data_IF_771970787582
#
_entry.id   IF_771970787582
#
_cell.length_a   1.000
_cell.length_b   1.000
_cell.length_c   1.000
_cell.angle_alpha   90.00
_cell.angle_beta   90.00
_cell.angle_gamma   90.00
#
_symmetry.space_group_name_H-M   'P 1'
#
loop_
_entity.id
_entity.type
_entity.pdbx_description
1 polymer ?
#
# COMPACT_ATOMS: atom_id res chain seq x y z
N UNK A 1 -64.60 -10.27 1.19
CA UNK A 1 -63.73 -10.71 1.41
C UNK A 1 -62.49 -11.82 0.35
N UNK A 2 -62.87 -11.44 -0.49
CA UNK A 2 -61.81 -12.31 -1.63
C UNK A 2 -60.86 -10.90 -2.03
N UNK A 3 -60.86 -9.64 -1.90
CA UNK A 3 -59.97 -8.73 -1.98
C UNK A 3 -58.56 -8.72 -0.99
N UNK A 4 -59.06 -9.10 0.17
CA UNK A 4 -58.01 -9.10 0.97
C UNK A 4 -57.05 -9.73 0.85
N UNK A 5 -57.23 -11.21 0.72
CA UNK A 5 -56.23 -12.36 0.70
C UNK A 5 -55.11 -11.85 -1.14
N UNK A 6 -55.60 -11.35 -1.91
CA UNK A 6 -54.87 -10.92 -3.15
C UNK A 6 -53.90 -9.79 -2.73
N UNK A 7 -54.22 -8.73 -2.19
CA UNK A 7 -53.25 -7.49 -1.66
C UNK A 7 -52.13 -8.54 -0.35
N UNK A 8 -52.50 -9.70 0.58
CA UNK A 8 -51.59 -10.60 1.58
C UNK A 8 -50.55 -11.05 0.78
N UNK A 9 -50.98 -11.64 -0.26
CA UNK A 9 -50.34 -12.62 -1.54
C UNK A 9 -49.23 -12.03 -1.90
N UNK A 10 -49.80 -10.74 -2.91
CA UNK A 10 -48.83 -9.50 -3.44
C UNK A 10 -48.15 -9.32 -2.14
N UNK A 11 -48.30 -8.94 -1.11
CA UNK A 11 -46.75 -8.64 0.14
C UNK A 11 -46.17 -9.44 0.21
N UNK A 12 -46.51 -10.54 0.40
CA UNK A 12 -45.10 -12.20 0.26
C UNK A 12 -44.66 -12.32 -0.46
N UNK A 13 -44.60 -11.67 -1.70
CA UNK A 13 -44.12 -12.06 -2.90
C UNK A 13 -42.69 -10.73 -3.24
N UNK A 14 -42.93 -9.60 -2.48
CA UNK A 14 -41.67 -8.44 -2.32
C UNK A 14 -40.40 -9.01 -1.41
N UNK A 15 -40.57 -10.07 -0.57
CA UNK A 15 -39.39 -10.42 0.34
C UNK A 15 -38.10 -11.28 -0.36
N UNK A 16 -37.83 -11.30 -1.34
CA UNK A 16 -37.18 -11.97 -2.07
C UNK A 16 -36.19 -11.28 -2.76
N UNK A 17 -36.00 -10.07 -2.45
CA UNK A 17 -35.14 -9.03 -2.94
C UNK A 17 -33.71 -9.86 -2.11
N UNK A 18 -32.96 -10.67 -2.55
CA UNK A 18 -31.60 -10.89 -1.78
C UNK A 18 -30.92 -9.93 -2.25
N UNK A 19 -31.10 -8.83 -0.62
CA UNK A 19 -30.20 -8.04 -0.59
C UNK A 19 -28.46 -8.35 -1.52
N UNK A 20 -28.14 -8.18 -2.49
CA UNK A 20 -26.80 -8.63 -2.89
C UNK A 20 -26.09 -7.85 -1.87
N UNK A 21 -25.61 -8.51 -1.39
CA UNK A 21 -23.92 -7.87 -0.52
C UNK A 21 -23.13 -7.27 -1.09
N UNK A 22 -23.11 -6.10 -1.31
CA UNK A 22 -22.80 -4.72 -1.54
C UNK A 22 -20.98 -5.27 -1.54
N UNK A 23 -20.38 -5.81 -2.75
CA UNK A 23 -18.95 -6.04 -3.11
C UNK A 23 -18.19 -5.50 -3.69
N UNK A 24 -17.25 -5.31 -4.35
CA UNK A 24 -16.27 -4.98 -5.10
C UNK A 24 -14.80 -5.15 -5.01
N UNK A 25 -14.27 -4.60 -6.60
CA UNK A 25 -12.90 -4.93 -6.71
C UNK A 25 -12.52 -3.83 -7.02
N UNK A 26 -11.04 -3.13 -6.45
CA UNK A 26 -10.59 -2.25 -7.11
C UNK A 26 -8.70 -2.43 -7.45
N UNK A 27 -8.57 -1.84 -8.42
CA UNK A 27 -7.27 -2.34 -9.16
C UNK A 27 -6.29 -0.93 -8.54
N UNK A 28 -5.19 -0.87 -8.14
CA UNK A 28 -4.60 0.22 -7.53
C UNK A 28 -2.87 0.21 -8.68
N UNK A 29 -2.56 1.22 -9.14
CA UNK A 29 -1.05 0.99 -9.54
C UNK A 29 -0.13 2.17 -8.60
N UNK A 30 1.13 1.38 -7.96
CA UNK A 30 2.20 2.64 -7.11
C UNK A 30 2.67 3.13 -8.79
N UNK A 31 3.04 4.18 -7.81
CA UNK A 31 3.75 4.91 -8.23
C UNK A 31 5.15 5.63 -7.71
N UNK A 32 6.29 5.35 -6.80
CA UNK A 32 7.32 6.14 -5.88
C UNK A 32 8.40 6.71 -7.11
N UNK A 33 8.33 7.48 -6.46
CA UNK A 33 9.72 8.66 -6.80
C UNK A 33 10.88 7.91 -6.04
N UNK A 34 12.12 7.93 -6.67
CA UNK A 34 13.29 7.52 -6.58
C UNK A 34 14.33 8.64 -6.67
N UNK A 35 14.86 9.03 -5.78
CA UNK A 35 16.34 9.91 -5.72
C UNK A 35 17.12 9.18 -5.86
N UNK A 36 18.25 9.55 -6.96
CA UNK A 36 19.25 8.75 -7.38
C UNK A 36 20.29 9.88 -7.01
N UNK A 37 21.19 9.54 -5.93
CA UNK A 37 22.59 10.16 -5.61
C UNK A 37 23.38 8.96 -5.60
N UNK A 38 24.11 9.45 -7.41
CA UNK A 38 25.47 8.42 -7.65
C UNK A 38 26.47 9.41 -7.17
N UNK A 39 27.20 9.30 -6.52
CA UNK A 39 28.87 9.62 -6.17
C UNK A 39 29.72 8.98 -7.00
N UNK A 40 30.03 9.49 -8.43
CA UNK A 40 30.46 8.73 -8.82
C UNK A 40 31.02 10.24 -9.84
N UNK A 41 32.60 10.52 -9.83
CA UNK A 41 33.57 11.15 -10.77
C UNK A 41 33.35 10.95 -11.72
N UNK A 42 32.77 9.92 -12.51
CA UNK A 42 32.44 9.79 -13.88
C UNK A 42 30.75 9.51 -14.01
N UNK A 43 30.52 10.88 -14.16
CA UNK A 43 28.62 10.87 -14.73
C UNK A 43 28.31 10.56 -15.89
N UNK A 44 27.97 9.04 -16.13
CA UNK A 44 27.96 8.95 -16.92
C UNK A 44 25.90 9.17 -17.47
N UNK A 45 26.03 9.97 -17.64
CA UNK A 45 24.45 10.03 -17.90
C UNK A 45 22.72 9.15 -18.53
N UNK A 46 23.84 8.22 -19.26
CA UNK A 46 23.25 7.24 -19.73
C UNK A 46 23.25 6.13 -18.44
N UNK A 47 23.88 5.70 -17.80
CA UNK A 47 23.67 4.74 -16.86
C UNK A 47 22.49 5.37 -15.39
N UNK A 48 23.04 6.26 -15.44
CA UNK A 48 22.22 7.37 -14.26
C UNK A 48 20.11 6.91 -14.67
N UNK A 49 20.12 7.11 -16.35
CA UNK A 49 18.48 7.31 -16.69
C UNK A 49 18.05 5.63 -16.61
N UNK A 50 19.33 4.84 -16.74
CA UNK A 50 19.00 3.35 -17.03
C UNK A 50 18.66 2.80 -15.58
N UNK A 51 19.78 2.68 -14.74
CA UNK A 51 18.93 2.63 -13.16
C UNK A 51 17.78 3.29 -12.68
N UNK A 52 17.60 4.45 -12.91
CA UNK A 52 16.32 5.12 -12.69
C UNK A 52 15.05 4.80 -13.32
N UNK A 53 15.25 4.22 -14.91
CA UNK A 53 14.39 3.63 -15.33
C UNK A 53 13.98 2.19 -15.16
N UNK A 54 15.25 1.66 -14.64
CA UNK A 54 15.07 0.20 -13.89
C UNK A 54 14.48 -0.12 -12.67
N UNK A 55 14.75 1.04 -11.86
CA UNK A 55 14.04 1.28 -10.11
C UNK A 55 12.28 1.95 -10.40
N UNK A 56 12.49 2.61 -11.37
CA UNK A 56 10.87 3.02 -11.73
C UNK A 56 9.98 2.18 -12.04
N UNK A 57 10.72 0.85 -13.10
CA UNK A 57 10.02 -0.17 -13.82
C UNK A 57 9.52 -1.30 -12.22
N UNK A 58 10.69 -1.23 -11.28
CA UNK A 58 10.60 -2.15 -10.08
C UNK A 58 9.69 -1.61 -9.32
N UNK A 59 9.37 -0.21 -9.17
CA UNK A 59 8.41 0.21 -7.45
C UNK A 59 6.72 0.44 -8.15
N UNK A 60 6.65 0.65 -10.01
CA UNK A 60 5.13 0.27 -10.50
C UNK A 60 5.03 -1.08 -10.17
N UNK A 61 4.14 -1.19 -9.01
CA UNK A 61 3.12 -2.61 -8.75
C UNK A 61 2.13 -2.07 -9.20
N UNK A 62 0.95 -3.34 -9.57
CA UNK A 62 -0.38 -3.33 -9.20
C UNK A 62 -0.42 -3.87 -8.09
N UNK A 63 -1.82 -3.61 -7.76
CA UNK A 63 -2.69 -4.03 -6.06
C UNK A 63 -4.12 -4.23 -6.23
N UNK A 64 -4.65 -5.24 -5.58
CA UNK A 64 -5.95 -5.57 -5.57
C UNK A 64 -6.27 -5.27 -4.40
N UNK A 65 -7.29 -4.44 -4.41
CA UNK A 65 -8.07 -4.13 -3.25
C UNK A 65 -9.65 -5.16 -3.68
N UNK A 66 -10.18 -6.09 -2.97
CA UNK A 66 -11.39 -6.84 -2.45
C UNK A 66 -12.04 -6.54 -1.47
N UNK A 67 -13.58 -6.08 -1.48
CA UNK A 67 -14.17 -5.57 -0.39
C UNK A 67 -15.14 -5.69 -0.40
N UNK A 68 -15.71 -5.83 0.84
CA UNK A 68 -17.63 -5.61 0.74
C UNK A 68 -18.06 -4.85 1.78
N UNK A 69 -18.77 -4.66 2.80
CA UNK A 69 -19.19 -3.44 3.66
C UNK A 69 -18.17 -3.54 4.58
N UNK A 70 -18.04 -5.01 5.16
CA UNK A 70 -17.63 -4.66 6.70
C UNK A 70 -15.54 -5.18 6.16
N UNK A 71 -15.58 -5.99 5.40
CA UNK A 71 -14.16 -6.39 4.91
C UNK A 71 -13.21 -6.01 3.78
N UNK A 72 -12.31 -5.83 3.97
CA UNK A 72 -11.26 -5.94 2.78
C UNK A 72 -9.93 -6.87 3.15
N UNK A 73 -9.34 -7.28 1.31
CA UNK A 73 -8.11 -7.64 1.09
C UNK A 73 -7.49 -6.51 0.20
N UNK A 74 -6.08 -6.33 0.27
CA UNK A 74 -4.90 -5.36 -0.19
C UNK A 74 -4.09 -5.99 -0.55
N UNK A 75 -3.82 -6.66 -1.64
CA UNK A 75 -2.47 -7.39 -2.00
C UNK A 75 -2.06 -7.02 -3.13
N UNK A 76 -0.22 -7.42 -3.57
CA UNK A 76 -0.17 -7.03 -5.01
C UNK A 76 -0.51 -8.46 -5.78
N UNK A 77 -0.38 -7.67 -6.86
CA UNK A 77 -0.69 -8.68 -8.06
C UNK A 77 0.70 -9.38 -8.21
N UNK A 78 0.85 -10.54 -8.55
CA UNK A 78 2.22 -11.55 -8.96
C UNK A 78 2.08 -11.31 -10.29
N UNK A 79 2.98 -10.63 -10.77
CA UNK A 79 3.59 -11.27 -12.32
C UNK A 79 4.73 -11.31 -12.82
N UNK A 80 4.33 -12.32 -12.96
CA UNK A 80 5.15 -13.62 -13.62
C UNK A 80 6.14 -12.80 -14.64
N UNK A 81 6.86 -12.45 -14.30
CA UNK A 81 8.19 -11.82 -15.12
C UNK A 81 8.74 -12.65 -15.86
N UNK A 82 9.13 -12.77 -17.13
CA UNK A 82 9.44 -13.60 -18.12
C UNK A 82 11.61 -13.44 -17.47
N UNK A 83 12.34 -14.26 -17.47
CA UNK A 83 13.53 -13.95 -17.40
C UNK A 83 14.36 -13.04 -18.86
N UNK A 84 14.63 -11.92 -17.85
CA UNK A 84 14.77 -10.56 -18.94
C UNK A 84 16.38 -11.29 -18.85
N UNK A 85 17.06 -11.31 -20.15
CA UNK A 85 19.18 -11.97 -20.59
C UNK A 85 19.44 -10.43 -19.81
N UNK A 86 20.13 -10.84 -19.03
CA UNK A 86 21.03 -9.98 -18.54
C UNK A 86 22.03 -9.16 -19.33
N UNK A 87 21.35 -7.98 -19.65
CA UNK A 87 21.60 -6.75 -21.05
C UNK A 87 22.64 -5.97 -20.36
N UNK A 88 23.27 -6.25 -19.11
CA UNK A 88 23.92 -5.12 -18.12
C UNK A 88 24.34 -5.29 -16.57
N UNK A 89 25.65 -5.51 -16.65
CA UNK A 89 26.38 -6.36 -15.57
C UNK A 89 25.73 -5.68 -14.42
N UNK A 90 24.54 -4.99 -14.13
CA UNK A 90 24.46 -4.29 -12.82
C UNK A 90 22.97 -4.94 -12.60
N UNK A 91 23.08 -5.95 -11.54
CA UNK A 91 21.25 -5.76 -11.11
C UNK A 91 20.80 -5.23 -9.80
N UNK A 92 19.77 -4.84 -10.14
CA UNK A 92 19.14 -3.96 -8.64
C UNK A 92 17.75 -5.07 -8.48
N UNK A 93 18.30 -5.81 -7.06
CA UNK A 93 16.96 -6.88 -6.54
C UNK A 93 16.63 -6.01 -5.57
N UNK A 94 15.32 -5.32 -5.22
CA UNK A 94 15.22 -5.10 -4.32
C UNK A 94 14.07 -6.46 -3.32
N UNK A 95 14.02 -6.65 -2.60
CA UNK A 95 13.36 -7.82 -1.50
C UNK A 95 12.06 -7.08 -1.32
N UNK A 96 11.15 -7.14 -1.97
CA UNK A 96 10.30 -6.44 -2.01
C UNK A 96 9.08 -8.11 -1.09
N UNK A 97 8.96 -7.99 0.09
CA UNK A 97 7.70 -8.56 0.82
C UNK A 97 6.56 -9.05 -0.59
N UNK A 98 5.43 -10.06 0.06
CA UNK A 98 4.24 -9.94 -0.11
C UNK A 98 3.49 -9.53 0.75
N UNK A 99 3.02 -8.17 1.16
CA UNK A 99 2.37 -7.51 2.15
C UNK A 99 0.64 -7.98 1.46
N UNK A 100 0.10 -8.40 2.34
CA UNK A 100 -1.12 -8.54 2.39
C UNK A 100 -2.32 -8.38 3.80
N UNK A 101 -3.02 -6.98 3.79
CA UNK A 101 -3.46 -5.89 4.33
C UNK A 101 -4.85 -6.70 4.37
N UNK A 102 -5.39 -7.33 5.52
CA UNK A 102 -6.66 -7.10 5.98
C UNK A 102 -7.60 -6.76 6.68
N UNK A 103 -8.78 -5.83 6.55
CA UNK A 103 -9.20 -5.01 7.31
C UNK A 103 -10.65 -5.64 7.52
N UNK A 104 -11.12 -5.74 9.00
CA UNK A 104 -12.16 -5.91 9.74
C UNK A 104 -13.18 -4.67 10.05
N UNK A 105 -13.66 -3.59 9.57
CA UNK A 105 -14.10 -2.40 9.93
C UNK A 105 -15.15 -2.49 11.00
N UNK A 106 -15.92 -3.76 10.94
CA UNK A 106 -16.92 -4.07 12.01
C UNK A 106 -16.11 -3.98 12.98
N UNK A 107 -15.36 -4.86 13.50
CA UNK A 107 -14.19 -5.33 14.75
C UNK A 107 -13.54 -4.06 14.76
N UNK A 108 -12.91 -3.16 14.17
CA UNK A 108 -12.31 -2.18 14.09
C UNK A 108 -11.15 -3.05 13.89
N UNK A 109 -10.44 -3.70 13.63
CA UNK A 109 -9.05 -4.45 13.33
C UNK A 109 -8.56 -4.84 12.00
N UNK A 110 -6.97 -5.16 12.28
CA UNK A 110 -6.68 -5.11 11.02
C UNK A 110 -5.59 -6.44 11.28
N UNK A 111 -4.86 -7.56 10.09
CA UNK A 111 -4.16 -7.91 9.81
C UNK A 111 -3.08 -7.97 9.02
N UNK A 112 -1.88 -7.41 8.65
CA UNK A 112 -1.32 -7.14 8.27
C UNK A 112 0.01 -8.40 7.66
N UNK A 113 -0.40 -9.28 6.60
CA UNK A 113 1.32 -10.34 6.24
C UNK A 113 2.26 -9.74 5.98
N UNK A 114 3.74 -9.56 6.49
CA UNK A 114 5.01 -8.81 5.62
C UNK A 114 6.02 -9.90 6.04
N UNK A 115 6.89 -9.81 5.70
CA UNK A 115 7.80 -10.92 5.43
C UNK A 115 9.29 -9.81 6.05
N UNK A 116 9.77 -9.60 6.73
CA UNK A 116 11.37 -9.44 6.92
C UNK A 116 12.39 -9.90 6.59
N UNK A 117 13.33 -10.44 6.44
CA UNK A 117 14.32 -11.46 6.40
C UNK A 117 14.17 -12.55 6.12
N UNK A 118 13.41 -12.96 5.04
CA UNK A 118 12.67 -14.64 5.21
C UNK A 118 11.96 -15.03 6.05
N UNK A 119 11.55 -14.15 6.77
CA UNK A 119 10.49 -14.54 8.20
C UNK A 119 9.20 -14.01 8.11
N UNK A 120 8.06 -14.78 7.86
CA UNK A 120 6.96 -14.23 8.06
C UNK A 120 6.37 -13.67 9.63
N UNK A 121 5.60 -12.90 9.29
CA UNK A 121 4.89 -12.16 10.66
C UNK A 121 3.41 -11.51 10.04
N UNK A 122 2.96 -11.93 10.66
CA UNK A 122 1.11 -11.25 11.42
C UNK A 122 0.85 -10.37 12.27
N UNK A 123 0.49 -8.80 11.94
CA UNK A 123 0.84 -7.57 12.37
C UNK A 123 -0.62 -7.81 12.50
N UNK A 124 -1.19 -7.67 13.93
CA UNK A 124 -3.01 -7.87 14.44
C UNK A 124 -2.52 -6.54 14.93
N UNK A 125 -3.33 -5.88 15.04
CA UNK A 125 -3.59 -4.89 15.88
C UNK A 125 -5.23 -4.13 15.57
N UNK A 126 -5.54 -2.74 16.55
CA UNK A 126 -6.46 -2.11 15.94
C UNK A 126 -6.47 -1.15 14.75
N UNK A 127 -7.82 -0.67 14.02
CA UNK A 127 -7.28 0.39 13.10
C UNK A 127 -7.71 1.61 13.91
N UNK A 128 -6.76 2.35 13.55
CA UNK A 128 -6.26 3.95 14.23
C UNK A 128 -7.43 5.04 13.66
N UNK A 129 -8.13 5.61 14.13
CA UNK A 129 -9.47 6.48 13.09
C UNK A 129 -7.83 7.59 12.94
N UNK A 130 -7.69 7.50 11.45
CA UNK A 130 -6.74 9.27 11.31
C UNK A 130 -8.20 10.33 11.52
N UNK A 131 -7.30 11.34 11.58
CA UNK A 131 -8.17 12.72 11.78
C UNK A 131 -7.66 13.52 10.62
N UNK A 132 -8.54 12.97 9.48
CA UNK A 132 -9.06 13.50 8.05
C UNK A 132 -9.09 14.71 8.03
N UNK A 133 -8.36 15.86 7.93
CA UNK A 133 -9.04 17.29 7.11
C UNK A 133 -9.45 17.31 5.97
N UNK A 134 -11.35 17.73 5.99
CA UNK A 134 -11.93 17.42 4.64
C UNK A 134 -11.34 18.92 4.18
N UNK A 135 -11.14 18.80 2.59
CA UNK A 135 -11.05 20.05 1.75
C UNK A 135 -11.75 20.30 0.57
N UNK A 136 -12.29 21.38 0.67
CA UNK A 136 -13.30 21.95 -0.59
C UNK A 136 -12.72 22.29 -1.55
N UNK A 137 -12.00 20.62 -1.93
CA UNK A 137 -11.32 20.51 -3.78
C UNK A 137 -11.79 19.15 -4.16
N UNK A 138 -12.38 19.34 -5.44
CA UNK A 138 -12.74 18.03 -6.25
C UNK A 138 -11.99 17.78 -7.89
N UNK A 139 -12.17 16.80 -8.07
CA UNK A 139 -11.44 16.21 -9.25
C UNK A 139 -12.21 15.18 -10.14
N UNK A 140 -12.39 14.87 -11.04
CA UNK A 140 -12.74 13.25 -11.66
C UNK A 140 -11.41 12.20 -11.53
N UNK A 141 -11.14 11.17 -11.39
CA UNK A 141 -11.01 10.37 -11.57
C UNK A 141 -11.96 9.46 -11.74
N UNK A 142 -11.22 9.23 -13.46
CA UNK A 142 -12.27 7.84 -14.31
C UNK A 142 -13.76 8.86 -14.49
N UNK A 143 -14.67 7.94 -13.52
CA UNK A 143 -16.19 8.25 -14.02
C UNK A 143 -16.60 8.78 -12.99
N UNK A 144 -15.71 8.89 -11.91
CA UNK A 144 -15.93 9.32 -10.28
C UNK A 144 -15.33 10.37 -9.88
N UNK A 145 -16.59 11.30 -9.31
CA UNK A 145 -16.56 12.46 -8.64
C UNK A 145 -15.43 12.15 -7.33
N UNK A 146 -14.11 13.04 -6.83
CA UNK A 146 -14.02 12.75 -5.69
C UNK A 146 -13.40 13.65 -5.22
N UNK A 147 -13.88 13.86 -3.83
CA UNK A 147 -13.19 14.89 -3.05
C UNK A 147 -11.96 14.97 -1.93
N UNK A 148 -11.05 15.74 -1.86
CA UNK A 148 -10.32 16.07 -1.66
C UNK A 148 -9.86 15.61 0.22
N UNK A 149 -8.92 14.81 0.74
CA UNK A 149 -8.58 15.00 2.19
C UNK A 149 -6.98 14.97 2.35
N UNK A 150 -7.14 15.33 3.38
CA UNK A 150 -5.55 15.49 3.91
C UNK A 150 -5.21 15.35 5.27
N UNK A 151 -3.85 15.01 5.61
CA UNK A 151 -3.71 14.67 7.06
C UNK A 151 -1.70 14.77 7.06
N UNK A 152 -1.85 15.44 8.38
CA UNK A 152 -0.45 15.85 8.12
C UNK A 152 0.46 15.12 9.46
N UNK A 153 1.10 14.72 9.62
CA UNK A 153 2.12 13.80 10.24
C UNK A 153 3.42 14.23 10.03
N UNK A 154 4.69 13.61 11.34
CA UNK A 154 6.27 13.50 10.77
C UNK A 154 6.65 11.60 10.49
N UNK A 155 7.18 12.17 9.82
CA UNK A 155 8.04 10.58 9.38
C UNK A 155 9.48 10.85 10.27
N UNK A 156 10.09 9.93 10.87
CA UNK A 156 11.06 9.58 11.38
C UNK A 156 12.04 8.71 10.27
N UNK A 157 13.14 8.91 9.64
CA UNK A 157 14.00 8.21 8.77
C UNK A 157 15.39 8.05 9.44
N UNK A 158 16.26 6.98 9.36
CA UNK A 158 17.37 6.16 9.68
C UNK A 158 18.27 6.67 8.04
N UNK A 159 18.96 7.33 7.96
CA UNK A 159 19.92 7.93 7.06
C UNK A 159 21.37 7.27 7.62
N UNK A 160 22.34 6.70 6.59
CA UNK A 160 23.49 6.43 6.85
C UNK A 160 24.36 7.97 6.42
N UNK A 161 25.13 8.93 7.46
CA UNK A 161 26.27 9.94 6.64
C UNK A 161 26.99 9.41 5.68
N UNK A 162 28.13 10.04 5.28
CA UNK A 162 29.18 9.91 4.65
C UNK A 162 30.22 9.55 5.53
N UNK A 163 30.18 10.08 6.66
CA UNK A 163 30.89 9.50 7.88
C UNK A 163 30.46 8.14 8.27
N UNK A 164 29.59 7.63 7.60
CA UNK A 164 28.80 6.45 8.23
C UNK A 164 28.35 6.35 9.76
N UNK A 165 27.93 7.81 10.31
CA UNK A 165 26.86 7.36 11.46
C UNK A 165 25.84 7.51 10.87
N UNK A 166 24.66 7.04 11.63
CA UNK A 166 23.48 6.57 11.53
C UNK A 166 22.78 8.03 12.39
N UNK A 167 22.29 8.72 11.03
CA UNK A 167 21.82 10.17 11.59
C UNK A 167 20.02 9.71 11.45
N UNK A 168 19.11 10.35 12.66
CA UNK A 168 17.88 10.02 12.54
C UNK A 168 17.31 11.45 12.28
N UNK A 169 16.87 11.41 11.37
CA UNK A 169 16.04 12.61 10.84
C UNK A 169 14.07 12.42 10.59
N UNK A 170 14.07 13.39 11.55
CA UNK A 170 12.14 13.79 11.55
C UNK A 170 11.69 14.80 10.27
N UNK A 171 10.83 14.78 9.73
CA UNK A 171 10.40 15.45 8.47
C UNK A 171 8.51 15.80 8.11
N UNK A 172 8.41 16.55 8.50
CA UNK A 172 6.47 17.02 8.20
C UNK A 172 6.25 16.14 6.64
N UNK A 173 5.18 15.75 7.25
CA UNK A 173 4.79 14.51 5.56
C UNK A 173 3.31 15.14 5.31
N UNK A 174 2.83 15.38 4.11
CA UNK A 174 1.46 15.63 4.04
C UNK A 174 0.84 14.76 3.32
N UNK A 175 -0.19 13.62 3.92
CA UNK A 175 -0.68 12.75 2.80
C UNK A 175 -2.06 13.37 2.27
N UNK A 176 -2.18 13.22 0.99
CA UNK A 176 -3.56 13.94 0.07
C UNK A 176 -3.81 12.16 -0.33
N UNK A 177 -5.34 12.08 0.40
CA UNK A 177 -6.32 11.15 -0.30
C UNK A 177 -7.37 12.32 -1.37
N UNK A 178 -7.93 11.15 -2.19
CA UNK A 178 -8.90 11.19 -3.31
C UNK A 178 -10.12 10.55 -2.69
N UNK A 179 -11.19 10.24 -2.32
CA UNK A 179 -12.18 9.62 -2.24
C UNK A 179 -13.75 10.10 -3.35
N UNK A 180 -14.57 9.29 -3.39
CA UNK A 180 -15.50 8.83 -4.04
C UNK A 180 -16.56 8.55 -2.69
N UNK A 181 -17.98 9.50 -2.67
CA UNK A 181 -18.78 9.18 -1.90
C UNK A 181 -20.26 8.34 -2.87
N UNK A 182 -19.63 8.01 -4.08
CA UNK A 182 -20.48 7.83 -4.67
C UNK A 182 -20.66 5.60 -4.82
N UNK A 183 -19.23 5.27 -4.26
CA UNK A 183 -19.12 4.21 -3.68
C UNK A 183 -18.96 4.36 -1.98
N UNK A 184 -20.11 3.89 -1.45
CA UNK A 184 -20.24 3.97 0.23
C UNK A 184 -19.52 3.16 0.88
N UNK A 185 -18.27 3.14 0.76
CA UNK A 185 -17.38 2.20 1.92
C UNK A 185 -16.60 2.77 2.23
N UNK A 186 -16.55 3.04 3.77
CA UNK A 186 -15.22 3.63 4.31
C UNK A 186 -14.05 2.74 4.54
N UNK A 187 -13.28 2.90 3.16
CA UNK A 187 -11.98 1.90 2.76
C UNK A 187 -11.55 2.32 1.84
N UNK A 188 -10.04 1.66 1.44
CA UNK A 188 -9.20 1.88 0.31
C UNK A 188 -7.94 0.84 0.52
N UNK A 189 -6.71 1.91 -0.22
CA UNK A 189 -5.95 0.87 0.01
C UNK A 189 -4.53 0.81 0.94
N UNK A 190 -3.91 -0.27 1.26
CA UNK A 190 -3.10 -0.18 2.29
C UNK A 190 -3.69 0.08 3.45
N UNK A 191 -2.68 0.83 3.95
CA UNK A 191 -3.27 1.16 5.39
C UNK A 191 -4.69 2.39 5.34
N UNK A 192 -5.08 3.12 4.58
CA UNK A 192 -5.78 4.06 4.23
C UNK A 192 -7.34 3.66 4.32
N UNK A 193 -8.19 4.19 4.89
CA UNK A 193 -9.69 3.89 5.18
C UNK A 193 -10.13 5.38 6.04
N UNK A 194 -11.33 5.89 6.31
CA UNK A 194 -11.51 6.26 7.29
C UNK A 194 -12.23 7.45 6.75
N UNK A 195 -12.69 7.84 5.61
CA UNK A 195 -13.41 8.32 4.72
C UNK A 195 -14.59 7.74 4.17
N UNK A 196 -15.75 9.01 3.94
CA UNK A 196 -17.24 8.69 3.60
C UNK A 196 -17.00 8.10 1.91
N UNK A 197 -16.52 7.09 1.70
CA UNK A 197 -16.41 6.84 0.60
C UNK A 197 -14.84 5.99 0.45
N UNK A 198 -15.01 5.24 -1.23
CA UNK A 198 -13.80 4.77 -1.55
C UNK A 198 -12.78 5.58 -1.66
N UNK A 199 -11.41 5.44 -1.11
CA UNK A 199 -10.23 6.28 -1.36
C UNK A 199 -9.79 5.63 -2.87
N UNK A 200 -9.97 6.62 -4.10
CA UNK A 200 -8.98 6.49 -5.39
C UNK A 200 -7.90 6.62 -5.61
N UNK A 201 -7.25 7.61 -4.96
CA UNK A 201 -5.64 8.46 -4.68
C UNK A 201 -5.40 8.62 -3.30
N UNK A 202 -4.22 8.15 -3.36
CA UNK A 202 -3.20 8.28 -2.39
C UNK A 202 -2.39 8.90 -2.98
N UNK A 203 -1.84 9.93 -2.25
CA UNK A 203 0.06 10.48 -2.49
C UNK A 203 0.25 11.13 -1.32
N UNK A 204 1.67 10.20 -0.62
CA UNK A 204 1.70 10.75 1.15
C UNK A 204 3.27 11.47 0.52
N UNK A 205 3.79 11.94 -0.62
CA UNK A 205 4.84 12.85 -0.97
C UNK A 205 5.83 12.07 -1.62
N UNK A 206 6.19 10.46 -1.39
CA UNK A 206 7.21 9.99 -1.98
C UNK A 206 6.07 8.94 -3.03
N UNK A 207 5.15 7.99 -2.55
CA UNK A 207 4.17 7.25 -2.96
C UNK A 207 3.37 7.64 -3.68
N UNK A 208 2.50 7.66 -4.86
CA UNK A 208 1.36 7.65 -5.29
C UNK A 208 0.63 6.27 -5.99
N UNK A 209 -0.40 5.95 -4.73
CA UNK A 209 -1.08 5.14 -5.60
C UNK A 209 -2.42 5.77 -6.13
N UNK A 210 -2.66 4.96 -7.39
CA UNK A 210 -3.89 5.18 -8.26
C UNK A 210 -4.79 3.92 -8.51
N UNK A 211 -6.04 4.10 -8.04
CA UNK A 211 -7.19 3.32 -8.61
C UNK A 211 -7.27 3.35 -10.28
N UNK A 212 -7.32 2.20 -10.91
CA UNK A 212 -7.18 2.48 -12.46
C UNK A 212 -7.99 1.59 -12.76
N UNK A 213 -8.97 0.87 -12.11
CA UNK A 213 -10.08 -0.16 -12.44
C UNK A 213 -10.99 -0.49 -11.00
N UNK A 214 -12.11 -0.29 -11.01
CA UNK A 214 -13.41 -0.60 -10.24
C UNK A 214 -14.36 -1.53 -11.05
N UNK A 215 -14.53 -2.74 -10.36
CA UNK A 215 -16.02 -3.93 -10.45
C UNK A 215 -16.94 -3.79 -9.22
N UNK A 216 -18.15 -3.15 -9.40
CA UNK A 216 -18.61 -2.97 -8.23
C UNK A 216 -19.83 -4.32 -8.54
N UNK A 217 -20.48 -5.13 -7.80
CA UNK A 217 -20.96 -6.36 -7.37
C UNK A 217 -20.62 -7.53 -8.94
N UNK A 218 -19.14 -7.83 -8.83
CA UNK A 218 -18.99 -9.14 -9.62
C UNK A 218 -20.37 -10.02 -9.54
N UNK A 219 -19.91 -11.15 -10.78
CA UNK A 219 -20.96 -11.82 -10.82
C UNK A 219 -20.59 -13.18 -9.83
N UNK A 220 -19.80 -13.26 -9.65
CA UNK A 220 -18.84 -13.81 -8.65
C UNK A 220 -18.70 -13.63 -7.38
N UNK A 221 -18.89 -14.44 -6.40
CA UNK A 221 -18.94 -13.52 -4.90
C UNK A 221 -16.91 -13.54 -4.51
N UNK A 222 -16.81 -12.57 -3.86
CA UNK A 222 -15.34 -11.69 -3.68
C UNK A 222 -15.15 -12.90 -2.03
N UNK A 223 -13.79 -13.78 -2.69
CA UNK A 223 -13.67 -14.46 -1.42
C UNK A 223 -12.05 -13.38 -0.58
N UNK A 224 -12.78 -13.08 0.65
CA UNK A 224 -11.60 -12.25 1.20
C UNK A 224 -11.81 -13.00 2.81
N UNK A 225 -10.41 -13.36 2.94
CA UNK A 225 -9.15 -14.13 3.88
C UNK A 225 -8.62 -13.78 4.17
N UNK A 226 -9.00 -13.94 5.29
CA UNK A 226 -7.59 -13.11 6.69
C UNK A 226 -6.34 -14.03 6.29
N UNK A 227 -5.49 -13.82 6.50
CA UNK A 227 -4.03 -14.23 6.30
C UNK A 227 -4.00 -15.16 7.32
N UNK A 228 -2.52 -16.45 7.54
CA UNK A 228 -3.07 -17.37 9.26
C UNK A 228 -1.96 -17.42 9.21
N UNK A 229 -0.57 -17.06 8.31
CA UNK A 229 0.72 -17.54 8.17
C UNK A 229 1.68 -16.69 8.67
N UNK A 230 2.32 -16.84 9.71
CA UNK A 230 3.65 -15.74 10.07
C UNK A 230 3.51 -16.00 11.45
N UNK A 231 4.34 -14.79 11.78
CA UNK A 231 4.41 -14.81 13.95
C UNK A 231 3.98 -13.94 14.18
N UNK A 232 2.76 -14.38 14.88
CA UNK A 232 1.62 -12.83 15.55
C UNK A 232 2.48 -12.07 16.19
N UNK A 233 2.18 -10.88 15.72
CA UNK A 233 2.84 -9.46 16.39
C UNK A 233 1.95 -8.08 16.88
N UNK A 234 2.34 -7.47 17.64
CA UNK A 234 1.77 -6.09 17.77
C UNK A 234 2.41 -5.35 16.59
N UNK A 235 1.36 -3.87 16.07
CA UNK A 235 2.40 -3.17 15.23
C UNK A 235 3.19 -2.63 16.12
N UNK A 236 3.66 -2.01 17.26
CA UNK A 236 4.47 -1.91 18.15
C UNK A 236 5.51 -2.62 18.00
N UNK A 237 5.45 -4.25 18.36
CA UNK A 237 6.56 -5.17 18.53
C UNK A 237 7.11 -5.43 17.32
N UNK A 238 6.34 -5.39 16.16
CA UNK A 238 7.00 -5.63 14.48
C UNK A 238 7.79 -4.19 14.48
N UNK A 239 7.41 -3.05 14.94
CA UNK A 239 8.27 -1.73 14.58
C UNK A 239 9.39 -1.58 15.36
N UNK A 240 9.69 -2.37 16.34
CA UNK A 240 10.88 -2.78 17.27
C UNK A 240 11.86 -3.84 16.93
N UNK A 241 11.37 -4.99 16.36
CA UNK A 241 11.66 -5.97 15.19
C UNK A 241 12.69 -5.18 14.21
N UNK A 242 11.68 -4.66 13.26
CA UNK A 242 12.20 -4.02 12.17
C UNK A 242 13.36 -2.40 12.22
N UNK A 243 13.33 -1.86 13.58
CA UNK A 243 14.52 -0.91 14.20
C UNK A 243 15.62 -1.51 14.43
N UNK A 244 15.48 -2.79 15.24
CA UNK A 244 16.64 -3.61 15.60
C UNK A 244 17.33 -4.44 14.65
N UNK A 245 16.78 -4.70 13.53
CA UNK A 245 16.81 -5.31 12.31
C UNK A 245 18.03 -4.31 11.41
N UNK A 246 17.26 -2.67 11.39
CA UNK A 246 17.71 -2.27 10.20
C UNK A 246 18.97 -1.87 11.35
N UNK A 247 19.58 -1.55 12.50
CA UNK A 247 20.58 -1.49 12.73
C UNK A 247 21.60 -2.38 12.75
N UNK A 248 21.19 -3.79 12.47
CA UNK A 248 22.26 -4.85 12.82
C UNK A 248 22.62 -4.49 11.44
N UNK A 249 21.88 -4.50 10.40
CA UNK A 249 22.39 -4.42 9.15
C UNK A 249 23.26 -3.06 8.73
N UNK A 250 23.12 -2.15 9.55
CA UNK A 250 24.01 -0.79 9.06
C UNK A 250 25.43 -0.92 10.42
N UNK A 251 25.00 -1.63 11.12
CA UNK A 251 26.18 -2.08 11.52
C UNK A 251 27.22 -2.89 11.19
N UNK A 252 26.59 -4.13 10.63
CA UNK A 252 27.19 -4.91 9.53
C UNK A 252 27.86 -4.28 7.93
N UNK A 253 27.20 -3.44 7.61
CA UNK A 253 27.28 -2.54 6.34
C UNK A 253 29.27 -2.12 6.99
N UNK A 254 29.12 -1.43 8.14
CA UNK A 254 29.97 -0.63 8.58
C UNK A 254 31.37 -1.05 8.43
N UNK A 255 30.60 -2.42 9.62
CA UNK A 255 32.68 -2.96 9.67
C UNK A 255 32.94 -3.98 8.23
N UNK A 256 31.84 -3.86 7.35
CA UNK A 256 32.44 -4.51 5.90
C UNK A 256 33.04 -3.26 5.04
N UNK A 257 33.06 -2.10 5.34
CA UNK A 257 33.58 -1.18 4.79
C UNK A 257 34.95 -0.34 4.90
N UNK A 258 35.52 -1.10 6.06
CA UNK A 258 37.42 -1.29 5.94
C UNK A 258 38.11 -1.77 5.00
N UNK A 259 37.14 -2.52 4.36
CA UNK A 259 38.13 -4.00 3.71
C UNK A 259 37.93 -3.55 2.18
N UNK A 260 37.39 -2.95 1.15
CA UNK A 260 36.75 -2.83 0.17
C UNK A 260 36.78 -1.42 -0.78
N UNK A 261 37.80 -0.77 -1.45
CA UNK A 261 38.10 0.27 -2.01
C UNK A 261 37.26 0.25 -3.57
N UNK A 262 35.95 -0.68 -3.54
CA UNK A 262 35.49 -1.00 -4.70
C UNK A 262 34.07 0.23 -4.56
N UNK A 263 34.27 0.78 -5.96
CA UNK A 263 33.00 1.72 -6.76
C UNK A 263 31.66 1.26 -6.42
N UNK A 264 31.25 2.00 -5.49
CA UNK A 264 29.31 2.06 -4.91
C UNK A 264 29.03 2.70 -4.81
N UNK A 265 27.24 2.55 -5.87
CA UNK A 265 26.68 2.96 -5.62
C UNK A 265 25.37 2.94 -4.40
N UNK A 266 25.22 3.97 -3.97
CA UNK A 266 24.24 4.21 -2.67
C UNK A 266 23.24 4.91 -3.24
N UNK A 267 22.04 3.92 -2.80
CA UNK A 267 20.47 4.02 -3.62
C UNK A 267 19.79 4.42 -2.29
N UNK A 268 19.38 5.35 -2.19
CA UNK A 268 18.53 5.95 -1.37
C UNK A 268 17.08 5.76 -1.97
N UNK A 269 16.51 4.81 -1.34
CA UNK A 269 14.76 4.35 -1.62
C UNK A 269 14.16 5.93 -0.08
N UNK A 270 13.81 6.96 -0.73
CA UNK A 270 12.94 7.75 0.48
C UNK A 270 11.88 7.14 0.97
N UNK A 271 11.59 6.91 1.89
CA UNK A 271 10.51 6.45 3.22
C UNK A 271 9.85 7.37 3.48
#
# INVERSE_FOLDING_TARGET
>A
MKINYVCFFLLLTISNAIAQEFQGIATYKSHRKVDLKISSENENSEMKKQIQEQLRKQFQQEYTLTFNRNESIYKREEKLQAPQPAQSGFRIQIAQGSDIMYKNMKENRYTNKTEIFGKLFLIKDTLNNRQWQLVNETKNIGDYTCFKAVFNDEITTQTLTEEGEIETITKPRTTTLWYTPQIPINNGPAEYYGLPGLILEVNDGDLTLVCTKIIINPEERVSIEEPTKGKEVSQVEFEEIQDKKSKEMMEQYQSRKGNDDGNRVMIRIGG
#
